data_IF_997517095602
#
_entry.id   IF_997517095602
#
_cell.length_a   1.000
_cell.length_b   1.000
_cell.length_c   1.000
_cell.angle_alpha   90.00
_cell.angle_beta   90.00
_cell.angle_gamma   90.00
#
_symmetry.space_group_name_H-M   'P 1'
#
loop_
_entity.id
_entity.type
_entity.pdbx_description
1 polymer ?
#
# COMPACT_ATOMS: atom_id res chain seq x y z
N UNK A 1 -20.90 16.50 -3.70
CA UNK A 1 -19.59 16.08 -4.54
C UNK A 1 -18.32 16.11 -3.37
N UNK A 2 -17.67 15.00 -3.10
CA UNK A 2 -16.38 15.45 -2.12
C UNK A 2 -15.64 16.05 -2.97
N UNK A 3 -14.37 16.58 -2.24
CA UNK A 3 -12.84 17.32 -2.86
C UNK A 3 -12.65 16.59 -3.98
N UNK A 4 -11.31 16.56 -4.36
CA UNK A 4 -11.00 15.72 -5.22
C UNK A 4 -9.27 16.03 -3.91
N UNK A 5 -8.82 14.54 -3.69
CA UNK A 5 -8.08 14.59 -2.65
C UNK A 5 -6.51 14.02 -3.51
N UNK A 6 -5.54 14.83 -2.47
CA UNK A 6 -4.13 15.06 -2.86
C UNK A 6 -3.37 13.87 -2.05
N UNK A 7 -2.40 12.87 -2.26
CA UNK A 7 -2.25 11.98 -1.57
C UNK A 7 -0.50 11.69 -2.13
N UNK A 8 -0.06 12.40 -1.28
CA UNK A 8 1.41 11.49 -1.59
C UNK A 8 2.24 10.10 -1.35
N UNK A 9 2.33 9.34 -1.92
CA UNK A 9 3.01 7.98 -2.03
C UNK A 9 3.99 7.81 -1.51
N UNK A 10 4.76 7.30 -0.15
CA UNK A 10 5.99 7.13 -0.27
C UNK A 10 6.51 5.43 -0.06
N UNK A 11 6.93 5.29 -0.82
CA UNK A 11 7.68 3.97 -1.27
C UNK A 11 8.85 3.58 -0.63
N UNK A 12 8.93 2.68 0.99
CA UNK A 12 9.60 2.59 1.54
C UNK A 12 10.17 1.21 0.67
N UNK A 13 11.73 1.17 1.24
CA UNK A 13 12.25 -0.07 0.60
C UNK A 13 13.77 -0.08 1.78
N UNK A 14 13.73 -0.94 2.38
CA UNK A 14 14.35 -1.25 3.85
C UNK A 14 14.35 0.22 4.59
N UNK A 15 15.40 0.86 4.65
CA UNK A 15 15.19 2.04 6.22
C UNK A 15 14.89 3.41 5.25
N UNK A 16 14.95 2.83 3.90
CA UNK A 16 14.69 4.85 3.30
C UNK A 16 13.77 4.82 2.50
N UNK A 17 13.21 5.98 2.11
CA UNK A 17 12.50 5.95 0.79
C UNK A 17 13.11 5.86 -0.56
N UNK A 18 12.36 5.74 -1.59
CA UNK A 18 12.77 5.65 -2.23
C UNK A 18 11.90 6.22 -3.61
N UNK A 19 11.98 6.35 -5.05
CA UNK A 19 11.28 5.84 -6.11
C UNK A 19 12.34 5.59 -7.13
N UNK A 20 11.64 4.63 -8.25
CA UNK A 20 11.73 4.21 -9.33
C UNK A 20 10.90 3.98 -10.34
N UNK A 21 11.10 3.58 -11.39
CA UNK A 21 10.31 3.65 -12.81
C UNK A 21 10.10 2.22 -13.25
N UNK A 22 8.82 1.79 -13.21
CA UNK A 22 8.17 0.54 -13.72
C UNK A 22 8.34 -0.58 -13.10
N UNK A 23 8.58 -0.46 -11.99
CA UNK A 23 8.70 -1.34 -10.05
C UNK A 23 10.58 -1.65 -9.97
N UNK A 24 11.29 -0.73 -10.92
CA UNK A 24 13.17 -1.03 -11.06
C UNK A 24 13.90 0.40 -11.16
N UNK A 25 14.47 0.61 -11.13
CA UNK A 25 15.93 1.97 -11.14
C UNK A 25 15.59 2.46 -9.47
N UNK A 26 15.84 1.98 -8.56
CA UNK A 26 15.31 2.31 -7.50
C UNK A 26 16.40 3.63 -6.81
N UNK A 27 16.48 4.76 -6.60
CA UNK A 27 16.64 6.00 -6.24
C UNK A 27 16.29 6.38 -5.02
N UNK A 28 17.42 6.34 -4.02
CA UNK A 28 16.95 6.68 -2.43
C UNK A 28 16.85 8.25 -2.50
N UNK A 29 14.97 8.96 -1.95
CA UNK A 29 14.64 10.33 -1.99
C UNK A 29 14.67 11.12 -0.56
N UNK A 30 15.00 9.74 0.53
CA UNK A 30 15.00 10.37 1.86
C UNK A 30 14.57 9.45 2.75
N UNK A 31 14.62 10.37 4.38
CA UNK A 31 13.76 8.84 5.10
C UNK A 31 11.85 9.39 5.03
N UNK A 32 11.30 8.40 5.58
CA UNK A 32 9.80 8.40 6.06
C UNK A 32 9.05 10.20 6.93
N UNK A 33 10.28 10.43 8.06
CA UNK A 33 9.41 11.23 9.03
C UNK A 33 9.39 12.44 8.64
N UNK A 34 11.02 13.14 8.29
CA UNK A 34 10.60 14.31 7.22
C UNK A 34 9.79 14.56 5.99
N UNK A 35 9.88 13.65 5.20
CA UNK A 35 8.17 13.16 4.27
C UNK A 35 6.86 13.42 5.06
N UNK A 36 6.85 13.03 6.12
CA UNK A 36 5.25 13.15 6.77
C UNK A 36 5.51 14.67 7.05
N UNK A 37 6.13 15.00 7.88
CA UNK A 37 6.41 16.36 7.76
C UNK A 37 5.87 17.47 7.61
N UNK A 38 6.87 17.35 6.43
CA UNK A 38 6.83 18.09 4.94
C UNK A 38 5.13 18.30 4.60
N UNK A 39 4.40 17.17 4.42
CA UNK A 39 3.52 16.88 3.74
C UNK A 39 2.14 17.47 4.48
N UNK A 40 2.18 16.92 6.11
CA UNK A 40 1.28 17.55 7.25
C UNK A 40 1.58 18.56 6.99
N UNK A 41 2.19 19.53 6.60
CA UNK A 41 2.53 21.19 6.61
C UNK A 41 2.18 21.43 5.49
N UNK A 42 1.42 20.84 4.41
CA UNK A 42 0.93 20.95 3.00
C UNK A 42 -0.39 20.44 3.26
N UNK A 43 -0.61 19.98 4.33
CA UNK A 43 -2.22 19.90 4.50
C UNK A 43 -2.93 19.08 3.28
N UNK A 44 -2.04 17.60 3.02
CA UNK A 44 -2.28 17.07 1.97
C UNK A 44 -3.25 15.91 2.89
N UNK A 45 -4.61 15.65 2.23
CA UNK A 45 -5.79 14.91 2.15
C UNK A 45 -5.47 13.19 2.79
N UNK A 46 -4.31 12.91 2.65
CA UNK A 46 -4.10 11.66 3.27
C UNK A 46 -2.54 10.85 2.79
N UNK A 47 -1.81 10.24 3.70
CA UNK A 47 -0.34 9.70 3.31
C UNK A 47 -0.46 8.34 2.88
N UNK A 48 0.13 7.47 1.60
CA UNK A 48 0.06 6.51 1.41
C UNK A 48 1.67 6.31 1.84
N UNK A 49 1.79 5.17 2.95
CA UNK A 49 2.77 4.59 2.63
C UNK A 49 2.91 2.67 2.15
N UNK A 50 3.81 2.65 1.37
CA UNK A 50 3.91 1.03 0.75
C UNK A 50 5.57 0.78 0.71
N UNK A 51 5.29 -0.55 1.94
CA UNK A 51 6.90 -1.42 1.89
C UNK A 51 6.75 -1.95 1.07
N UNK A 52 7.81 -1.84 -0.25
CA UNK A 52 8.32 -2.86 -1.30
C UNK A 52 8.94 -3.75 -0.99
N UNK A 53 9.77 -3.70 0.03
CA UNK A 53 10.66 -4.47 0.07
C UNK A 53 9.84 -5.77 0.84
N UNK A 54 9.03 -5.97 1.68
CA UNK A 54 8.47 -7.11 2.21
C UNK A 54 8.23 -7.84 1.52
N UNK A 55 7.64 -7.65 0.24
CA UNK A 55 6.72 -8.93 -0.55
C UNK A 55 7.87 -9.83 -1.21
N UNK A 56 9.38 -9.01 -2.09
CA UNK A 56 10.18 -10.01 -2.12
C UNK A 56 10.86 -10.83 -1.17
N UNK A 57 11.23 -10.35 -0.04
CA UNK A 57 11.67 -11.14 1.42
C UNK A 57 10.76 -11.79 1.87
N UNK A 58 9.61 -11.64 1.41
CA UNK A 58 8.71 -12.72 2.53
C UNK A 58 8.71 -11.91 3.55
N UNK A 59 8.98 -11.07 4.12
CA UNK A 59 8.66 -10.38 5.88
C UNK A 59 7.01 -9.58 5.83
N UNK A 60 6.97 -10.17 7.27
CA UNK A 60 5.48 -9.71 7.68
C UNK A 60 6.08 -8.01 7.39
N UNK A 61 4.54 -7.07 7.98
CA UNK A 61 4.51 -5.80 7.57
C UNK A 61 5.59 -5.07 9.12
N UNK A 62 6.46 -4.13 9.05
CA UNK A 62 6.90 -3.68 9.45
C UNK A 62 6.43 -2.42 10.64
N UNK A 63 5.61 -3.09 11.89
CA UNK A 63 4.96 -2.35 12.80
C UNK A 63 5.75 -1.60 13.13
N UNK A 64 6.74 -1.26 13.89
CA UNK A 64 7.29 -0.71 14.74
C UNK A 64 7.37 1.12 13.80
N UNK A 65 8.20 0.51 12.65
CA UNK A 65 8.15 1.46 11.57
C UNK A 65 7.04 2.96 11.37
N UNK A 66 5.86 1.53 11.34
CA UNK A 66 4.50 2.56 10.75
C UNK A 66 3.93 3.16 12.17
N UNK A 67 4.61 2.64 13.51
CA UNK A 67 4.08 3.17 14.97
C UNK A 67 4.67 4.51 14.70
N UNK A 68 5.88 4.71 14.74
CA UNK A 68 7.07 5.79 14.64
C UNK A 68 6.37 6.88 13.83
N UNK A 69 6.29 6.34 12.71
CA UNK A 69 5.86 7.64 11.26
C UNK A 69 4.15 7.98 11.48
N UNK A 70 3.32 6.95 12.30
CA UNK A 70 2.00 7.48 12.71
C UNK A 70 1.61 8.18 13.98
N UNK A 71 2.99 8.51 14.93
CA UNK A 71 2.88 9.53 15.48
C UNK A 71 2.73 11.14 15.13
N UNK A 72 4.18 10.96 14.46
CA UNK A 72 3.95 12.47 13.86
C UNK A 72 3.26 12.75 12.31
N UNK A 73 1.71 11.37 11.76
CA UNK A 73 1.16 11.97 10.66
C UNK A 73 -0.22 12.26 11.10
N UNK A 74 -0.71 13.30 10.85
CA UNK A 74 -2.55 13.35 11.66
C UNK A 74 -2.70 13.88 9.84
N UNK A 75 -2.79 13.33 8.64
CA UNK A 75 -3.68 13.14 7.61
C UNK A 75 -3.99 11.89 7.99
N UNK A 76 -5.02 11.34 6.87
CA UNK A 76 -5.24 9.68 7.34
C UNK A 76 -4.25 8.58 6.64
N UNK A 77 -3.83 7.77 7.26
CA UNK A 77 -2.44 7.24 7.09
C UNK A 77 -2.79 5.75 6.29
N UNK A 78 -2.53 5.32 4.62
CA UNK A 78 -2.82 3.82 4.62
C UNK A 78 -1.47 3.84 4.50
N UNK A 79 -1.20 2.55 4.86
CA UNK A 79 -0.56 1.35 4.66
C UNK A 79 -0.13 -0.03 3.80
N UNK A 80 0.75 -0.36 3.54
CA UNK A 80 0.67 -1.56 2.40
C UNK A 80 1.94 -2.28 2.52
N UNK A 81 2.24 -3.07 2.04
CA UNK A 81 3.38 -3.88 1.70
C UNK A 81 3.28 -5.08 3.17
N UNK A 82 3.35 -6.12 2.18
CA UNK A 82 3.50 -7.39 2.96
C UNK A 82 2.53 -8.07 3.96
N UNK A 83 1.68 -7.87 3.37
CA UNK A 83 -0.02 -7.91 4.20
C UNK A 83 -0.59 -9.14 3.42
N UNK A 84 -0.85 -10.23 4.65
CA UNK A 84 -1.11 -11.79 3.88
C UNK A 84 -2.00 -12.37 4.65
N UNK A 85 -2.57 -12.13 5.71
CA UNK A 85 -3.57 -12.42 6.50
C UNK A 85 -4.30 -10.75 7.34
N UNK A 86 -5.29 -11.19 7.66
CA UNK A 86 -6.32 -10.31 8.35
C UNK A 86 -5.46 -9.69 9.92
N UNK A 87 -4.59 -10.89 10.25
CA UNK A 87 -3.84 -10.47 11.47
C UNK A 87 -2.76 -9.36 11.42
N UNK A 88 -1.98 -9.53 9.96
CA UNK A 88 -0.99 -8.56 9.51
C UNK A 88 -2.07 -6.98 9.64
N UNK A 89 -3.07 -7.45 8.84
CA UNK A 89 -4.34 -5.91 8.48
C UNK A 89 -4.62 -5.58 10.01
N UNK A 90 -5.05 -6.69 11.14
CA UNK A 90 -4.97 -6.05 12.21
C UNK A 90 -3.80 -5.26 13.22
N UNK A 91 -2.97 -5.88 13.07
CA UNK A 91 -1.53 -5.54 13.09
C UNK A 91 -1.22 -3.94 12.58
N UNK A 92 -1.56 -3.83 11.68
CA UNK A 92 -0.86 -2.56 10.74
C UNK A 92 -2.18 -1.29 11.45
N UNK A 93 -3.11 -1.57 11.66
CA UNK A 93 -4.54 -0.64 11.93
C UNK A 93 -4.15 -0.55 13.71
N UNK A 94 -3.48 -1.23 14.27
CA UNK A 94 -3.50 -1.16 15.97
C UNK A 94 -2.12 -0.14 15.75
N UNK A 95 -0.88 -0.31 14.99
CA UNK A 95 -0.13 0.16 14.76
C UNK A 95 -0.02 1.97 14.18
N UNK A 96 -1.16 2.56 14.09
CA UNK A 96 -1.34 3.80 13.69
C UNK A 96 -2.18 3.71 12.62
N UNK A 97 -2.18 3.04 11.24
CA UNK A 97 -2.78 3.04 10.12
C UNK A 97 -4.37 3.41 9.86
N UNK A 98 -4.49 4.12 9.33
CA UNK A 98 -5.71 4.04 9.35
C UNK A 98 -6.75 2.82 8.21
N UNK A 99 -5.74 2.68 6.97
CA UNK A 99 -6.39 2.01 6.06
C UNK A 99 -5.31 1.17 5.58
N UNK A 100 -5.46 -0.04 5.44
CA UNK A 100 -4.24 -1.03 4.61
C UNK A 100 -4.42 -1.35 2.94
N UNK A 101 -3.36 -1.58 2.45
CA UNK A 101 -3.73 -1.78 1.43
C UNK A 101 -3.05 -2.95 0.60
N UNK A 102 -4.22 -3.87 0.07
CA UNK A 102 -3.81 -5.12 -0.66
C UNK A 102 -3.58 -5.19 -2.09
N UNK A 103 -2.54 -5.93 -2.12
CA UNK A 103 -2.27 -6.65 -3.81
C UNK A 103 -2.17 -7.98 -3.77
N UNK A 104 -0.94 -8.24 -4.17
CA UNK A 104 -0.79 -10.12 -3.95
C UNK A 104 -1.38 -10.81 -3.21
N UNK A 105 -1.34 -10.79 -2.19
CA UNK A 105 -2.92 -11.62 -1.14
C UNK A 105 -4.13 -11.72 -1.37
N UNK A 106 -4.70 -10.34 -2.47
CA UNK A 106 -5.93 -10.07 -2.46
C UNK A 106 -6.32 -10.77 -3.80
N UNK A 107 -5.14 -11.20 -4.60
CA UNK A 107 -5.19 -11.85 -5.71
C UNK A 107 -5.08 -13.47 -5.44
N UNK A 108 -4.04 -13.27 -4.90
CA UNK A 108 -4.51 -15.28 -4.47
C UNK A 108 -5.39 -15.58 -3.24
N UNK A 109 -5.49 -14.92 -2.41
CA UNK A 109 -6.95 -15.30 -1.83
C UNK A 109 -7.98 -13.78 -1.81
N UNK A 110 -8.80 -14.04 -2.73
CA UNK A 110 -9.84 -12.63 -2.53
C UNK A 110 -10.60 -12.78 -1.23
N UNK A 111 -10.88 -13.69 -0.39
CA UNK A 111 -11.37 -13.82 0.83
C UNK A 111 -11.10 -12.93 1.76
N UNK A 112 -9.71 -12.89 1.81
CA UNK A 112 -9.21 -11.27 2.67
C UNK A 112 -9.59 -10.07 2.60
N UNK A 113 -10.21 -9.82 1.44
CA UNK A 113 -10.90 -8.99 1.28
C UNK A 113 -12.15 -8.21 2.26
N UNK A 114 -12.89 -9.40 1.49
CA UNK A 114 -14.43 -9.59 2.31
C UNK A 114 -14.25 -9.61 3.77
N UNK A 115 -13.34 -10.88 4.44
CA UNK A 115 -13.47 -10.96 5.47
C UNK A 115 -12.88 -10.00 6.62
N UNK A 116 -12.15 -8.61 6.02
CA UNK A 116 -11.04 -7.68 6.46
C UNK A 116 -12.36 -6.65 6.28
N UNK A 117 -12.89 -6.43 5.53
CA UNK A 117 -14.70 -5.38 5.53
C UNK A 117 -15.25 -5.89 6.33
N UNK A 118 -15.65 -6.91 6.90
CA UNK A 118 -16.65 -7.57 7.49
C UNK A 118 -16.42 -6.99 8.69
N UNK A 119 -14.87 -7.42 9.09
CA UNK A 119 -14.42 -6.97 10.91
C UNK A 119 -14.31 -5.92 11.12
N UNK A 120 -13.61 -4.78 10.28
CA UNK A 120 -13.13 -3.77 10.21
C UNK A 120 -13.71 -2.39 9.92
N UNK A 121 -14.87 -2.74 8.67
CA UNK A 121 -15.65 -2.09 7.99
C UNK A 121 -14.66 -2.04 6.56
N UNK A 122 -15.43 -1.58 5.28
CA UNK A 122 -15.23 -1.33 3.76
C UNK A 122 -13.86 -0.70 3.72
N UNK A 123 -14.31 0.72 4.80
CA UNK A 123 -13.49 2.11 4.99
C UNK A 123 -11.71 1.73 4.54
N UNK A 124 -11.34 0.70 5.61
CA UNK A 124 -10.11 0.71 5.65
C UNK A 124 -9.22 -0.59 5.18
N UNK A 125 -10.18 -0.87 4.14
CA UNK A 125 -9.81 -2.23 3.21
C UNK A 125 -9.54 -1.50 1.68
N UNK A 126 -7.92 -1.14 1.53
CA UNK A 126 -7.79 -0.49 -0.11
C UNK A 126 -7.24 -1.57 -0.71
N UNK A 127 -7.95 -1.85 -2.06
CA UNK A 127 -7.32 -2.75 -3.00
C UNK A 127 -6.05 -1.81 -3.82
N UNK A 128 -4.86 -2.35 -4.17
CA UNK A 128 -3.97 -1.56 -4.90
C UNK A 128 -4.04 -3.18 -6.46
N UNK A 129 -4.36 -2.43 -7.55
CA UNK A 129 -4.20 -2.96 -8.78
C UNK A 129 -3.16 -2.41 -9.42
N UNK A 130 -2.28 -3.49 -9.39
CA UNK A 130 -1.02 -2.95 -10.63
C UNK A 130 -1.29 -3.37 -11.69
N UNK A 131 -1.29 -2.06 -12.64
CA UNK A 131 -1.63 -2.85 -14.40
C UNK A 131 -0.17 -2.37 -15.33
N UNK A 132 0.01 -3.61 -16.36
CA UNK A 132 0.42 -3.67 -17.35
C UNK A 132 -0.26 -3.68 -18.74
N UNK A 133 -0.21 -3.13 -19.64
CA UNK A 133 -0.59 -3.20 -20.76
C UNK A 133 0.21 -4.61 -21.86
N UNK A 134 -0.37 -5.65 -22.36
CA UNK A 134 0.33 -6.17 -23.00
C UNK A 134 -0.18 -6.19 -24.51
N UNK A 135 0.36 -6.81 -25.66
CA UNK A 135 -0.55 -7.13 -26.54
C UNK A 135 -1.90 -7.79 -26.66
N UNK A 136 -2.13 -8.39 -25.98
CA UNK A 136 -3.73 -9.09 -25.85
C UNK A 136 -4.45 -7.94 -24.22
N UNK A 137 -4.25 -7.36 -24.31
CA UNK A 137 -4.77 -6.43 -23.52
C UNK A 137 -3.79 -5.82 -22.26
N UNK A 138 -4.49 -4.88 -21.31
CA UNK A 138 -4.19 -4.89 -19.82
C UNK A 138 -4.40 -6.08 -18.98
N UNK A 139 -3.73 -6.44 -18.27
CA UNK A 139 -3.12 -7.30 -17.13
C UNK A 139 -3.09 -7.01 -15.91
N UNK A 140 -3.92 -7.29 -14.52
CA UNK A 140 -2.88 -7.50 -13.24
C UNK A 140 -2.04 -7.88 -13.16
N UNK A 141 -0.99 -7.48 -12.14
CA UNK A 141 0.03 -8.30 -11.72
C UNK A 141 0.48 -7.73 -10.54
N UNK A 142 0.96 -8.83 -10.16
CA UNK A 142 1.48 -9.10 -8.65
C UNK A 142 2.83 -9.37 -8.42
N UNK A 143 3.64 -8.79 -7.13
CA UNK A 143 4.75 -9.54 -6.12
C UNK A 143 5.89 -7.98 -7.39
N UNK A 144 5.03 -6.92 -7.24
CA UNK A 144 5.31 -5.85 -7.17
C UNK A 144 5.87 -6.04 -8.72
N UNK A 145 4.85 -6.44 -9.69
CA UNK A 145 4.84 -6.56 -10.85
C UNK A 145 5.80 -7.51 -11.61
N UNK A 146 6.13 -8.29 -10.70
CA UNK A 146 6.92 -9.68 -11.77
C UNK A 146 6.12 -10.79 -12.04
N UNK A 147 4.81 -11.09 -11.48
CA UNK A 147 3.73 -11.84 -11.77
C UNK A 147 2.65 -11.30 -12.77
N UNK A 148 2.10 -12.17 -13.74
CA UNK A 148 0.69 -11.72 -14.15
C UNK A 148 0.09 -12.48 -13.88
N UNK A 149 -1.41 -12.04 -13.31
CA UNK A 149 -2.30 -12.62 -12.66
C UNK A 149 -2.90 -12.37 -13.92
N UNK A 150 -3.86 -13.82 -14.31
CA UNK A 150 -5.35 -13.90 -15.05
C UNK A 150 -6.70 -13.04 -14.96
N UNK A 151 -6.15 -12.34 -14.52
CA UNK A 151 -7.33 -10.76 -14.55
C UNK A 151 -7.45 -10.00 -15.65
N UNK A 152 -8.43 -9.74 -16.07
CA UNK A 152 -8.43 -8.28 -16.46
C UNK A 152 -8.57 -7.46 -15.24
N UNK A 153 -7.82 -6.39 -15.21
CA UNK A 153 -8.07 -5.06 -14.53
C UNK A 153 -9.66 -4.29 -13.70
N UNK A 154 -10.58 -4.40 -14.81
CA UNK A 154 -12.07 -3.58 -14.94
C UNK A 154 -12.18 -5.00 -14.44
N UNK A 155 -12.47 -6.05 -14.54
CA UNK A 155 -13.37 -6.88 -14.07
C UNK A 155 -12.99 -7.18 -12.59
N UNK A 156 -11.89 -7.04 -12.37
CA UNK A 156 -11.26 -7.60 -10.98
C UNK A 156 -11.68 -6.31 -10.01
N UNK A 157 -11.21 -5.00 -10.48
CA UNK A 157 -11.63 -3.73 -9.61
C UNK A 157 -12.88 -4.29 -9.21
N UNK A 158 -14.34 -5.27 -9.65
CA UNK A 158 -15.74 -5.37 -9.39
C UNK A 158 -16.00 -6.18 -8.26
#
# INVERSE_FOLDING_TARGET
MLKTRIMPTLLLKDHGLVKGVGFDSWRRVGTALPAVKVYNMREVDEIVLMDISATPTGDAPDLDTVRDIAVDCFAPLTVGGGVRSIGDLEGLLRAGADKVSVNTAAVSSPGLISESADRYGSQCVVVSIDVKSGHDGPTVHTHCSREAASWNPVDWAR
#
